data_IF_184944844665
#
_entry.id   IF_184944844665
#
_cell.length_a   1.000
_cell.length_b   1.000
_cell.length_c   1.000
_cell.angle_alpha   90.00
_cell.angle_beta   90.00
_cell.angle_gamma   90.00
#
_symmetry.space_group_name_H-M   'P 1'
#
loop_
_entity.id
_entity.type
_entity.pdbx_description
1 polymer ?
#
# COMPACT_ATOMS: atom_id res chain seq x y z
N UNK A 1 -21.55 25.87 56.24
CA UNK A 1 -21.01 26.20 54.64
C UNK A 1 -20.10 24.64 54.01
N UNK A 2 -20.74 24.19 53.45
CA UNK A 2 -20.06 23.03 52.41
C UNK A 2 -19.65 23.19 51.27
N UNK A 3 -18.24 23.55 50.84
CA UNK A 3 -17.88 23.88 49.49
C UNK A 3 -18.44 22.78 48.47
N UNK A 4 -18.99 23.28 47.32
CA UNK A 4 -19.10 22.61 46.53
C UNK A 4 -18.08 21.89 45.25
N UNK A 5 -18.02 20.35 44.95
CA UNK A 5 -16.25 20.48 44.27
C UNK A 5 -17.24 20.96 43.11
N UNK A 6 -15.75 20.90 41.85
CA UNK A 6 -15.84 21.21 40.60
C UNK A 6 -15.92 20.39 39.74
N UNK A 7 -17.51 19.66 39.06
CA UNK A 7 -17.57 18.83 37.79
C UNK A 7 -16.94 18.72 36.97
N UNK A 8 -15.36 17.90 37.40
CA UNK A 8 -14.77 17.90 35.83
C UNK A 8 -15.46 17.29 34.50
N UNK A 9 -15.78 17.70 33.69
CA UNK A 9 -16.72 16.76 32.47
C UNK A 9 -14.92 16.55 31.73
N UNK A 10 -14.95 15.40 32.12
CA UNK A 10 -14.20 14.82 31.15
C UNK A 10 -14.44 14.65 29.50
N UNK A 11 -14.35 14.89 28.73
CA UNK A 11 -14.55 15.30 27.03
C UNK A 11 -13.58 13.80 26.87
N UNK A 12 -14.43 13.22 26.48
CA UNK A 12 -13.53 11.47 25.97
C UNK A 12 -13.74 11.74 24.46
N UNK A 13 -13.03 12.17 23.72
CA UNK A 13 -12.70 12.10 22.01
C UNK A 13 -12.76 11.03 21.74
N UNK A 14 -13.77 10.12 21.63
CA UNK A 14 -13.80 8.79 20.69
C UNK A 14 -13.04 9.30 19.40
N UNK A 15 -11.37 8.87 19.16
CA UNK A 15 -10.64 8.51 17.96
C UNK A 15 -11.51 7.46 17.40
N UNK A 16 -12.27 7.75 16.17
CA UNK A 16 -13.17 6.64 15.36
C UNK A 16 -11.41 6.69 14.66
N UNK A 17 -10.83 5.24 15.01
CA UNK A 17 -10.23 4.75 14.08
C UNK A 17 -10.46 4.45 12.79
N UNK A 18 -10.17 5.05 11.66
CA UNK A 18 -10.40 5.08 10.54
C UNK A 18 -9.74 3.94 10.16
N UNK A 19 -10.94 2.86 9.69
CA UNK A 19 -10.47 1.35 9.50
C UNK A 19 -9.14 1.61 8.37
N UNK A 20 -8.78 0.08 8.35
CA UNK A 20 -7.40 0.04 7.74
C UNK A 20 -7.54 0.00 6.36
N UNK A 21 -8.26 0.51 5.55
CA UNK A 21 -8.62 0.03 4.01
C UNK A 21 -8.78 1.35 3.49
N UNK A 22 -8.10 2.71 4.36
CA UNK A 22 -7.91 4.13 3.67
C UNK A 22 -6.74 4.52 4.47
N UNK A 23 -5.57 4.66 3.88
CA UNK A 23 -4.68 5.66 4.56
C UNK A 23 -3.27 6.45 3.32
N UNK A 24 -2.85 6.62 3.77
CA UNK A 24 -1.49 7.31 3.26
C UNK A 24 -0.80 7.34 3.40
N UNK A 25 0.47 6.60 3.37
CA UNK A 25 1.91 6.56 4.18
C UNK A 25 3.02 5.84 2.48
N UNK A 26 4.28 5.47 3.10
CA UNK A 26 4.92 4.67 2.67
C UNK A 26 4.69 2.57 2.27
N UNK A 27 4.33 2.20 1.43
CA UNK A 27 3.85 0.69 1.27
C UNK A 27 5.12 0.41 0.86
N UNK A 28 5.27 -1.03 0.96
CA UNK A 28 6.29 -2.32 0.38
C UNK A 28 5.85 -3.17 -0.58
N UNK A 29 6.53 -3.71 -1.37
CA UNK A 29 6.68 -4.75 -1.84
C UNK A 29 6.61 -6.29 -1.27
N UNK A 30 6.27 -7.38 -1.53
CA UNK A 30 5.90 -8.67 -0.92
C UNK A 30 6.18 -9.53 -2.82
N UNK A 31 7.19 -10.61 -2.25
CA UNK A 31 7.28 -11.31 -3.36
C UNK A 31 6.28 -12.75 -3.29
N UNK A 32 5.16 -12.25 -3.45
CA UNK A 32 4.10 -13.62 -3.37
C UNK A 32 4.44 -14.84 -4.01
N UNK A 33 5.45 -14.75 -5.49
CA UNK A 33 5.45 -15.66 -6.20
C UNK A 33 6.32 -16.18 -5.96
N UNK A 34 7.77 -15.96 -4.89
CA UNK A 34 8.41 -16.83 -4.49
C UNK A 34 7.89 -17.80 -3.51
N UNK A 35 6.73 -17.55 -3.13
CA UNK A 35 6.33 -18.65 -1.93
C UNK A 35 5.96 -19.98 -3.07
N UNK A 36 5.91 -20.43 -3.78
CA UNK A 36 5.52 -21.36 -5.09
C UNK A 36 4.56 -22.57 -4.27
N UNK A 37 4.96 -23.69 -4.34
CA UNK A 37 4.19 -24.50 -3.26
C UNK A 37 3.59 -24.40 -2.13
N UNK A 38 4.10 -23.47 -1.52
CA UNK A 38 3.94 -23.06 0.21
C UNK A 38 2.75 -22.55 0.21
N UNK A 39 2.47 -21.88 -1.37
CA UNK A 39 0.75 -21.43 -1.26
C UNK A 39 -0.37 -22.56 -0.93
N UNK A 40 -0.11 -23.69 -1.40
CA UNK A 40 -1.13 -25.10 -1.63
C UNK A 40 -1.10 -24.93 -0.24
N UNK A 41 -0.50 -25.02 1.29
CA UNK A 41 -0.49 -25.05 2.34
C UNK A 41 -0.54 -24.08 3.28
N UNK A 42 -0.87 -23.09 3.41
CA UNK A 42 -0.26 -21.86 4.14
C UNK A 42 -0.99 -20.70 2.97
N UNK A 43 -2.57 -20.62 3.69
CA UNK A 43 -4.04 -19.89 3.27
C UNK A 43 -3.26 -18.51 3.68
N UNK A 44 -3.94 -17.09 3.19
CA UNK A 44 -3.66 -15.95 3.74
C UNK A 44 -3.85 -15.97 4.93
N UNK A 45 -4.46 -15.09 5.76
CA UNK A 45 -5.18 -14.69 6.87
C UNK A 45 -6.32 -14.20 7.06
N UNK A 46 -6.87 -14.05 5.49
CA UNK A 46 -7.93 -14.25 5.14
C UNK A 46 -8.80 -15.71 4.33
N UNK A 47 -8.13 -16.46 4.52
CA UNK A 47 -8.46 -17.82 4.17
C UNK A 47 -8.23 -18.20 2.90
N UNK A 48 -8.39 -17.47 1.96
CA UNK A 48 -7.88 -17.60 0.63
C UNK A 48 -6.80 -18.15 0.22
N UNK A 49 -7.70 -19.34 -0.75
CA UNK A 49 -6.48 -20.62 -1.00
C UNK A 49 -5.33 -19.43 -2.24
N UNK A 50 -4.27 -18.93 -2.10
CA UNK A 50 -3.29 -18.34 -3.09
C UNK A 50 -3.40 -19.00 -4.81
N UNK A 51 -4.10 -20.30 -4.57
CA UNK A 51 -3.80 -21.15 -5.59
C UNK A 51 -5.22 -20.34 -6.74
N UNK A 52 -6.27 -19.74 -6.24
CA UNK A 52 -7.33 -19.16 -6.20
C UNK A 52 -7.24 -17.88 -6.49
N UNK A 53 -6.41 -17.13 -6.54
CA UNK A 53 -6.42 -15.94 -6.44
C UNK A 53 -4.99 -15.43 -7.56
N UNK A 54 -5.20 -14.56 -8.64
CA UNK A 54 -4.11 -13.64 -8.90
C UNK A 54 -3.30 -12.93 -7.95
N UNK A 55 -2.19 -13.41 -7.95
CA UNK A 55 -0.99 -12.58 -6.92
C UNK A 55 -0.09 -11.95 -7.28
N UNK A 56 -0.35 -11.37 -8.90
CA UNK A 56 0.23 -10.30 -8.96
C UNK A 56 -0.70 -9.18 -8.54
N UNK A 57 -1.63 -9.73 -8.17
CA UNK A 57 -2.81 -7.80 -7.91
C UNK A 57 -3.23 -8.26 -6.59
N UNK A 58 -2.54 -9.06 -5.12
CA UNK A 58 -3.29 -8.83 -4.10
C UNK A 58 -2.12 -7.99 -3.27
N UNK A 59 -2.83 -7.52 -2.07
CA UNK A 59 -1.89 -6.76 -0.74
C UNK A 59 -2.01 -7.49 0.53
N UNK A 60 -1.15 -7.68 1.59
CA UNK A 60 -1.61 -7.59 2.63
C UNK A 60 -1.68 -6.15 3.30
N UNK A 61 -2.43 -6.01 4.40
CA UNK A 61 -2.92 -4.90 4.66
C UNK A 61 -2.51 -5.02 6.19
N UNK A 62 -1.60 -3.86 6.90
CA UNK A 62 -1.47 -3.49 8.21
C UNK A 62 -2.77 -3.46 9.30
N UNK A 63 -2.78 -4.33 10.22
CA UNK A 63 -4.04 -4.12 11.59
C UNK A 63 -5.13 -4.35 10.84
N UNK A 64 -5.04 -4.84 9.09
CA UNK A 64 -6.54 -5.29 8.96
C UNK A 64 -7.54 -6.10 9.43
N UNK A 65 -9.32 -6.05 9.99
CA UNK A 65 -9.89 -6.91 10.43
C UNK A 65 -10.00 -7.84 9.33
N UNK A 66 -9.84 -9.20 9.33
CA UNK A 66 -9.97 -10.17 9.05
C UNK A 66 -11.64 -10.80 9.05
N UNK A 67 -12.30 -10.46 9.59
CA UNK A 67 -13.68 -10.80 10.09
C UNK A 67 -14.61 -10.38 8.88
N UNK A 68 -14.12 -8.78 8.47
CA UNK A 68 -14.79 -8.39 7.44
C UNK A 68 -14.09 -7.84 6.27
N UNK A 69 -12.87 -7.02 6.52
CA UNK A 69 -11.88 -6.35 5.33
C UNK A 69 -11.45 -7.21 4.49
N UNK A 70 -11.38 -9.00 4.82
CA UNK A 70 -11.11 -9.37 3.71
C UNK A 70 -12.26 -9.62 2.36
N UNK A 71 -11.03 -9.24 1.11
CA UNK A 71 -11.52 -9.46 -0.06
C UNK A 71 -12.22 -7.93 -0.47
N UNK A 72 -11.70 -7.18 0.06
CA UNK A 72 -12.05 -5.32 -0.17
C UNK A 72 -11.26 -5.16 -1.12
N UNK A 73 -12.10 -4.63 -2.19
CA UNK A 73 -11.10 -4.45 -3.28
C UNK A 73 -10.27 -2.59 -2.98
N UNK A 74 -9.16 -2.69 -2.88
CA UNK A 74 -8.07 -1.01 -2.79
C UNK A 74 -7.80 -0.96 -4.21
N UNK A 75 -8.11 0.63 -4.59
CA UNK A 75 -7.22 1.49 -5.27
C UNK A 75 -6.31 2.33 -4.28
N UNK A 76 -5.03 2.24 -5.43
CA UNK A 76 -3.39 2.32 -4.98
C UNK A 76 -3.08 3.30 -5.94
N UNK A 77 -3.06 4.55 -5.10
CA UNK A 77 -2.95 5.70 -5.86
C UNK A 77 -1.62 6.28 -5.75
N UNK A 78 -0.51 6.39 -6.50
CA UNK A 78 0.60 7.46 -6.51
C UNK A 78 0.87 8.71 -7.20
N UNK A 79 1.52 9.71 -6.88
CA UNK A 79 2.00 10.81 -7.75
C UNK A 79 2.92 10.32 -8.87
N UNK A 80 2.78 10.94 -10.33
CA UNK A 80 3.21 10.66 -11.09
C UNK A 80 4.84 10.92 -11.34
N UNK A 81 5.44 11.59 -10.48
CA UNK A 81 7.07 11.98 -10.23
C UNK A 81 7.28 11.06 -9.33
N UNK A 82 6.71 10.41 -8.95
CA UNK A 82 6.78 9.22 -7.63
C UNK A 82 7.51 7.86 -8.73
N UNK A 83 7.02 8.01 -10.39
CA UNK A 83 7.51 6.75 -10.98
C UNK A 83 8.93 7.22 -11.55
N UNK A 84 9.60 6.09 -10.91
CA UNK A 84 10.88 5.66 -11.93
C UNK A 84 10.76 4.91 -13.11
N UNK A 85 10.68 6.10 -14.37
CA UNK A 85 11.25 5.14 -15.59
C UNK A 85 12.70 4.56 -15.51
N UNK A 86 12.71 2.87 -15.32
CA UNK A 86 13.81 1.96 -15.45
C UNK A 86 14.13 2.28 -17.02
N UNK A 87 15.05 3.11 -17.22
CA UNK A 87 15.64 2.80 -18.84
C UNK A 87 15.45 3.91 -20.11
N UNK A 88 14.90 4.99 -19.33
CA UNK A 88 15.30 6.24 -20.53
C UNK A 88 15.67 7.29 -19.58
N UNK A 89 17.06 7.13 -19.52
CA UNK A 89 17.90 8.63 -19.00
C UNK A 89 17.61 9.14 -18.01
N UNK A 90 17.25 9.28 -17.02
CA UNK A 90 17.85 10.38 -15.75
C UNK A 90 18.90 10.64 -15.45
N UNK A 91 18.94 11.67 -16.40
CA UNK A 91 20.24 11.99 -16.51
C UNK A 91 21.31 12.51 -15.19
N UNK A 92 21.50 11.61 -14.04
CA UNK A 92 22.64 11.32 -13.40
C UNK A 92 23.40 10.86 -14.42
N UNK A 93 24.46 11.35 -14.28
CA UNK A 93 25.67 10.96 -14.98
C UNK A 93 26.16 9.69 -14.40
N UNK A 94 26.13 8.67 -15.53
CA UNK A 94 26.46 7.33 -15.79
C UNK A 94 27.49 7.03 -14.80
N UNK A 95 27.41 6.77 -13.83
CA UNK A 95 28.81 5.86 -12.90
C UNK A 95 29.17 4.95 -13.40
N UNK A 96 29.50 4.61 -14.86
CA UNK A 96 29.73 4.09 -15.54
C UNK A 96 31.02 2.78 -14.41
N UNK A 97 30.52 2.00 -14.64
CA UNK A 97 30.85 0.65 -13.57
C UNK A 97 32.15 0.69 -14.58
N UNK A 98 33.19 1.88 -14.30
CA UNK A 98 33.95 1.60 -15.26
C UNK A 98 35.41 0.53 -14.45
N UNK A 99 35.15 -1.20 -15.14
CA UNK A 99 35.94 -1.83 -14.68
C UNK A 99 37.36 -1.67 -15.06
N UNK A 100 38.34 -1.27 -14.41
CA UNK A 100 39.47 -0.39 -14.91
C UNK A 100 39.55 1.06 -15.00
N UNK A 101 39.57 1.53 -13.86
CA UNK A 101 40.00 3.26 -13.40
C UNK A 101 41.72 2.74 -13.08
N UNK A 102 42.10 3.31 -14.05
CA UNK A 102 43.75 4.38 -13.81
C UNK A 102 43.42 5.75 -13.74
N UNK A 103 43.79 5.87 -12.35
CA UNK A 103 43.64 7.30 -11.87
C UNK A 103 44.08 8.25 -12.57
N UNK A 104 44.07 9.03 -13.52
CA UNK A 104 44.43 9.86 -14.19
C UNK A 104 43.91 11.60 -13.67
N UNK A 105 44.46 12.22 -12.93
CA UNK A 105 44.53 13.52 -12.46
C UNK A 105 44.49 14.35 -13.48
N UNK A 106 43.56 14.81 -13.26
CA UNK A 106 43.10 16.20 -14.40
C UNK A 106 42.35 17.08 -13.39
N UNK A 107 43.02 18.35 -13.95
CA UNK A 107 42.45 19.82 -13.08
C UNK A 107 41.62 20.69 -13.18
N UNK A 108 41.23 20.59 -12.04
CA UNK A 108 39.42 21.36 -12.06
C UNK A 108 39.71 22.89 -12.41
N UNK A 109 39.45 23.22 -13.65
CA UNK A 109 39.13 24.47 -13.93
C UNK A 109 37.66 25.10 -13.53
N UNK A 110 37.53 25.61 -12.47
CA UNK A 110 36.61 26.79 -12.17
C UNK A 110 35.96 27.17 -13.53
N UNK A 111 34.32 26.95 -13.69
CA UNK A 111 33.42 27.67 -14.17
C UNK A 111 33.38 28.59 -13.80
N UNK A 112 32.73 29.64 -15.06
CA UNK A 112 32.09 30.91 -14.16
C UNK A 112 30.58 30.84 -13.73
N UNK A 113 30.21 31.45 -12.74
CA UNK A 113 28.86 31.36 -11.70
C UNK A 113 28.08 32.65 -12.47
N UNK A 114 27.31 31.99 -13.29
CA UNK A 114 26.32 32.77 -14.37
C UNK A 114 24.98 33.03 -12.72
N UNK A 115 24.89 34.17 -12.80
CA UNK A 115 24.04 34.52 -11.43
C UNK A 115 22.77 34.70 -12.21
N UNK A 116 22.16 33.63 -11.59
CA UNK A 116 20.34 33.68 -12.47
C UNK A 116 19.44 34.76 -11.78
N UNK A 117 19.22 35.78 -12.44
CA UNK A 117 18.28 36.83 -11.91
C UNK A 117 16.37 35.95 -11.41
N UNK A 118 16.16 36.36 -10.30
CA UNK A 118 14.54 35.92 -10.14
C UNK A 118 13.66 36.47 -10.90
N UNK A 119 13.25 35.90 -11.57
CA UNK A 119 12.29 36.05 -12.37
C UNK A 119 10.81 35.59 -11.86
N UNK A 120 10.00 37.12 -10.89
CA UNK A 120 8.51 36.44 -10.17
C UNK A 120 8.02 36.00 -11.08
N UNK A 121 7.59 35.09 -11.60
CA UNK A 121 6.49 34.35 -12.33
C UNK A 121 5.48 34.27 -11.29
N UNK A 122 4.04 35.68 -11.32
CA UNK A 122 2.77 35.31 -10.92
C UNK A 122 2.69 33.92 -11.56
N UNK A 123 2.60 32.70 -10.90
CA UNK A 123 2.23 31.58 -11.50
C UNK A 123 0.31 31.86 -10.92
N UNK A 124 -0.45 32.12 -12.12
CA UNK A 124 -1.78 31.54 -11.61
C UNK A 124 -1.77 30.57 -11.08
N UNK A 125 -2.04 29.88 -10.16
CA UNK A 125 -2.29 28.69 -9.90
C UNK A 125 -3.73 28.45 -10.52
N UNK A 126 -3.81 27.69 -11.13
CA UNK A 126 -4.87 26.95 -11.95
C UNK A 126 -4.52 25.45 -11.31
N UNK A 127 -4.97 25.05 -10.28
CA UNK A 127 -5.30 23.49 -9.26
C UNK A 127 -5.27 22.60 -10.59
N UNK A 128 -3.78 22.03 -11.32
CA UNK A 128 -4.08 21.05 -11.90
C UNK A 128 -4.67 19.80 -11.48
N UNK A 129 -5.77 19.03 -11.60
CA UNK A 129 -6.26 18.13 -11.59
C UNK A 129 -5.15 17.03 -11.13
N UNK A 130 -4.50 16.66 -10.00
CA UNK A 130 -3.15 16.23 -9.82
C UNK A 130 -3.60 14.93 -10.37
N UNK A 131 -2.89 14.48 -11.61
CA UNK A 131 -3.01 13.40 -12.30
C UNK A 131 -2.22 11.95 -11.61
N UNK A 132 -2.41 11.04 -11.01
CA UNK A 132 -2.11 9.93 -10.22
C UNK A 132 -1.64 8.87 -11.52
N UNK A 133 -1.16 8.29 -10.97
CA UNK A 133 -0.96 6.51 -10.85
C UNK A 133 -1.64 5.81 -10.23
N UNK A 134 -2.21 4.66 -10.58
CA UNK A 134 -3.18 4.08 -10.15
C UNK A 134 -3.04 2.53 -10.77
N UNK A 135 -3.99 1.63 -9.55
CA UNK A 135 -3.85 0.28 -9.65
C UNK A 135 -5.09 0.00 -8.52
N UNK A 136 -5.68 -1.36 -9.27
CA UNK A 136 -6.29 -2.13 -8.47
C UNK A 136 -6.17 -3.21 -7.97
N UNK A 137 -5.37 -3.79 -6.95
CA UNK A 137 -5.46 -4.25 -5.29
C UNK A 137 -6.54 -5.30 -4.47
N UNK A 138 -6.26 -6.82 -4.38
CA UNK A 138 -7.67 -7.20 -3.50
C UNK A 138 -6.55 -7.66 -2.01
N UNK A 139 -6.80 -6.80 -1.30
CA UNK A 139 -7.04 -7.85 0.06
C UNK A 139 -6.78 -8.70 0.38
N UNK A 140 -5.94 -9.28 1.12
CA UNK A 140 -6.26 -11.07 0.83
C UNK A 140 -5.10 -11.48 2.38
N UNK A 141 -4.43 -10.44 2.91
CA UNK A 141 -3.82 -10.99 4.20
C UNK A 141 -3.48 -9.67 5.33
N UNK A 142 -2.95 -9.90 6.31
CA UNK A 142 -2.33 -8.94 7.11
C UNK A 142 -1.02 -9.00 7.54
N UNK A 143 -0.31 -7.77 7.21
CA UNK A 143 0.88 -7.50 7.37
C UNK A 143 1.54 -5.98 6.89
N UNK A 144 2.81 -6.15 6.68
CA UNK A 144 3.50 -5.06 6.30
C UNK A 144 3.75 -3.49 7.41
N UNK A 145 3.68 -2.65 6.90
CA UNK A 145 3.78 -0.97 7.19
C UNK A 145 2.86 -0.41 5.97
N UNK A 146 1.59 -0.64 6.29
CA UNK A 146 0.18 0.12 5.49
C UNK A 146 -0.28 -0.74 4.12
N UNK A 147 0.23 -1.10 3.43
CA UNK A 147 0.12 -2.00 2.46
C UNK A 147 1.52 -2.66 2.33
N UNK A 148 1.32 -3.86 1.87
CA UNK A 148 2.56 -4.87 1.59
C UNK A 148 2.09 -5.50 0.04
N UNK A 149 2.18 -5.01 -0.82
CA UNK A 149 1.32 -4.93 -2.34
C UNK A 149 2.45 -5.76 -2.91
N UNK A 150 2.00 -7.05 -3.74
CA UNK A 150 2.57 -7.95 -4.71
C UNK A 150 3.68 -7.07 -5.72
N UNK A 151 4.86 -7.60 -5.24
CA UNK A 151 6.19 -7.07 -6.08
C UNK A 151 6.15 -6.84 -7.71
N UNK A 152 4.83 -7.42 -8.45
CA UNK A 152 4.95 -6.89 -9.66
C UNK A 152 3.73 -5.78 -10.11
N UNK A 153 2.84 -6.09 -9.24
CA UNK A 153 2.11 -4.79 -9.09
C UNK A 153 2.55 -3.52 -8.71
N UNK A 154 3.56 -4.18 -7.53
CA UNK A 154 4.40 -2.40 -6.62
C UNK A 154 5.47 -2.30 -8.12
N UNK A 155 6.23 -2.74 -8.65
CA UNK A 155 6.78 -2.75 -10.12
C UNK A 155 6.34 -2.08 -11.06
N UNK A 156 4.84 -2.52 -11.12
CA UNK A 156 4.20 -1.56 -12.17
C UNK A 156 3.64 0.00 -12.00
N UNK A 157 2.84 -0.22 -10.55
CA UNK A 157 3.04 1.17 -10.15
C UNK A 157 3.87 2.24 -10.01
N UNK A 158 5.34 1.91 -9.57
CA UNK A 158 6.57 2.69 -9.03
C UNK A 158 7.43 2.49 -10.40
N UNK A 159 7.43 1.80 -11.11
CA UNK A 159 8.08 1.78 -11.77
C UNK A 159 9.64 0.83 -11.07
N UNK A 160 9.59 0.55 -9.68
CA UNK A 160 11.00 -0.18 -8.94
C UNK A 160 10.22 -1.11 -7.94
N UNK A 161 11.36 -2.22 -7.37
CA UNK A 161 10.92 -2.85 -6.79
C UNK A 161 11.57 -2.93 -4.82
N UNK A 162 12.56 -2.58 -4.58
CA UNK A 162 13.65 -2.60 -4.10
C UNK A 162 13.13 -1.37 -2.41
N UNK A 163 12.62 -0.37 -2.85
CA UNK A 163 12.19 0.92 -1.69
C UNK A 163 10.89 0.55 -1.63
N UNK A 164 10.43 0.93 -0.11
CA UNK A 164 8.95 1.54 0.68
C UNK A 164 8.90 2.91 -0.63
N UNK A 165 7.42 2.98 -1.01
CA UNK A 165 7.14 4.22 -1.85
C UNK A 165 5.44 4.32 -0.66
N UNK A 166 5.77 6.16 -1.33
CA UNK A 166 4.71 6.75 -0.86
C UNK A 166 3.33 6.34 -1.72
N UNK A 167 2.60 5.93 -1.25
CA UNK A 167 1.11 5.57 -1.92
C UNK A 167 -0.28 6.04 -1.08
N UNK A 168 -1.11 6.51 -1.81
CA UNK A 168 -2.65 6.50 -1.37
C UNK A 168 -4.09 5.54 -1.43
N UNK A 169 -4.52 4.64 -0.31
CA UNK A 169 -5.24 3.83 -0.70
C UNK A 169 -6.55 3.93 -0.11
N UNK A 170 -7.75 3.61 -0.96
CA UNK A 170 -9.16 3.68 -0.29
C UNK A 170 -10.03 2.24 -0.76
N UNK A 171 -11.20 2.11 -0.24
CA UNK A 171 -11.66 0.63 -1.14
C UNK A 171 -12.63 1.38 -1.79
N UNK A 172 -12.96 0.56 -3.01
CA UNK A 172 -13.80 1.06 -4.16
C UNK A 172 -14.10 -0.52 -4.59
N UNK A 173 -15.75 -0.48 -5.31
CA UNK A 173 -16.38 -1.53 -5.76
C UNK A 173 -15.69 -2.50 -6.14
N UNK A 174 -16.33 -3.97 -5.68
CA UNK A 174 -15.45 -5.27 -5.81
C UNK A 174 -15.52 -5.20 -7.66
N UNK A 175 -15.88 -4.91 -8.33
CA UNK A 175 -15.76 -5.22 -9.93
C UNK A 175 -14.68 -4.56 -10.56
N UNK A 176 -13.65 -4.09 -10.00
CA UNK A 176 -12.23 -3.76 -10.06
C UNK A 176 -11.53 -4.57 -9.94
N UNK A 177 -11.79 -5.98 -9.31
CA UNK A 177 -10.90 -6.74 -8.10
C UNK A 177 -11.41 -8.17 -9.04
N UNK A 178 -12.61 -8.38 -9.49
CA UNK A 178 -13.38 -9.65 -9.81
C UNK A 178 -12.53 -10.46 -10.49
N UNK A 179 -11.51 -9.83 -11.28
CA UNK A 179 -10.96 -11.07 -12.18
C UNK A 179 -9.64 -11.28 -11.58
N UNK A 180 -9.75 -10.56 -10.19
CA UNK A 180 -8.14 -10.99 -9.35
C UNK A 180 -9.00 -13.20 -8.45
N UNK A 181 -10.09 -12.96 -8.38
CA UNK A 181 -10.89 -13.55 -7.60
C UNK A 181 -11.34 -14.73 -8.54
N UNK A 182 -11.84 -15.08 -10.23
CA UNK A 182 -12.46 -15.45 -10.48
C UNK A 182 -11.79 -16.51 -11.52
N UNK A 183 -10.28 -15.88 -11.98
CA UNK A 183 -9.84 -16.72 -12.88
C UNK A 183 -8.17 -17.02 -12.88
N UNK A 184 -7.88 -17.65 -11.48
CA UNK A 184 -6.66 -17.58 -11.40
C UNK A 184 -5.96 -19.30 -11.44
N UNK A 185 -7.27 -19.93 -11.62
CA UNK A 185 -6.55 -21.70 -11.96
C UNK A 185 -6.15 -21.51 -13.22
N UNK A 186 -6.72 -21.20 -13.94
CA UNK A 186 -6.21 -21.19 -15.46
C UNK A 186 -4.53 -20.56 -16.04
N UNK A 187 -4.51 -19.29 -15.33
CA UNK A 187 -3.31 -18.41 -15.19
C UNK A 187 -1.96 -18.53 -14.32
N UNK A 188 -2.17 -18.69 -13.09
CA UNK A 188 -1.07 -18.91 -12.38
C UNK A 188 0.02 -19.91 -12.97
N UNK A 189 -0.50 -21.49 -12.77
CA UNK A 189 0.13 -21.95 -13.42
C UNK A 189 0.60 -22.09 -14.32
N UNK A 190 1.10 -21.32 -15.52
CA UNK A 190 1.66 -21.62 -16.67
C UNK A 190 2.63 -20.78 -16.53
N UNK A 191 2.65 -19.06 -15.99
CA UNK A 191 4.18 -18.30 -16.14
C UNK A 191 3.98 -17.31 -15.38
N UNK A 192 5.17 -17.25 -14.55
CA UNK A 192 4.30 -15.79 -13.95
C UNK A 192 3.98 -14.49 -15.04
N UNK A 193 2.73 -14.24 -14.20
CA UNK A 193 2.34 -12.80 -14.91
C UNK A 193 3.36 -11.68 -15.16
N UNK A 194 4.30 -11.93 -16.30
CA UNK A 194 4.70 -10.70 -17.47
C UNK A 194 4.00 -9.50 -16.39
N UNK A 195 5.61 -8.57 -16.16
CA UNK A 195 4.61 -7.18 -15.94
C UNK A 195 3.87 -6.26 -16.42
N UNK A 196 3.91 -6.58 -17.86
CA UNK A 196 3.60 -5.87 -18.96
C UNK A 196 1.64 -6.54 -19.27
N UNK A 197 1.41 -7.15 -17.95
CA UNK A 197 -0.27 -7.53 -17.94
C UNK A 197 -0.79 -6.63 -16.74
N UNK A 198 -0.01 -5.93 -15.97
CA UNK A 198 -0.89 -5.29 -14.72
C UNK A 198 -1.18 -3.64 -15.24
N UNK A 199 -2.72 -3.58 -14.80
CA UNK A 199 -3.45 -2.51 -16.12
C UNK A 199 -3.56 -1.22 -15.15
N UNK A 200 -2.04 -0.83 -15.22
CA UNK A 200 -1.52 0.54 -14.63
C UNK A 200 -2.19 1.48 -15.39
N UNK A 201 -2.85 2.52 -14.58
CA UNK A 201 -3.61 3.43 -15.42
C UNK A 201 -3.36 4.67 -14.52
N UNK A 202 -3.76 6.18 -15.61
CA UNK A 202 -3.24 7.56 -14.93
C UNK A 202 -4.93 7.87 -14.83
N UNK A 203 -4.93 8.97 -13.94
CA UNK A 203 -5.69 10.10 -13.78
C UNK A 203 -6.20 10.76 -12.76
N UNK A 204 -7.17 11.33 -12.58
CA UNK A 204 -7.55 12.14 -11.74
C UNK A 204 -7.28 11.59 -10.16
N UNK A 205 -6.82 11.86 -9.20
CA UNK A 205 -7.02 11.18 -7.81
C UNK A 205 -8.55 11.07 -7.45
N UNK A 206 -9.06 10.00 -7.18
CA UNK A 206 -10.35 9.71 -6.82
C UNK A 206 -10.08 9.38 -4.91
N UNK A 207 -9.18 10.03 -4.21
CA UNK A 207 -8.78 9.82 -2.76
C UNK A 207 -9.70 10.89 -2.17
N UNK A 208 -11.05 10.19 -1.08
CA UNK A 208 -11.56 11.07 -0.43
C UNK A 208 -10.65 12.46 0.38
N UNK A 209 -11.11 13.62 0.01
CA UNK A 209 -10.87 14.87 0.44
C UNK A 209 -10.23 14.71 1.70
N UNK A 210 -10.63 14.00 2.63
CA UNK A 210 -9.80 13.85 3.93
C UNK A 210 -8.41 13.42 4.51
N UNK A 211 -7.70 12.62 3.05
CA UNK A 211 -6.98 11.89 2.85
C UNK A 211 -5.60 12.62 2.66
N UNK A 212 -4.42 13.03 3.19
CA UNK A 212 -3.33 13.75 2.79
C UNK A 212 -2.65 13.26 1.69
N UNK A 213 -2.50 13.86 0.12
CA UNK A 213 -1.78 13.03 -0.85
C UNK A 213 -0.06 13.17 0.41
N UNK A 214 0.71 12.46 0.41
CA UNK A 214 1.63 12.46 0.89
C UNK A 214 3.22 12.81 -0.15
N UNK A 215 3.16 13.72 -1.05
CA UNK A 215 3.53 14.21 -2.14
C UNK A 215 3.74 15.96 -2.42
N UNK A 216 2.66 16.33 -2.35
CA UNK A 216 2.44 17.51 -2.22
C UNK A 216 3.34 18.96 -1.04
N UNK A 217 4.67 19.29 -1.56
CA UNK A 217 5.08 19.97 -0.79
C UNK A 217 4.38 21.49 -0.77
N UNK A 218 3.92 21.63 -0.49
CA UNK A 218 3.29 23.03 0.79
C UNK A 218 4.29 22.54 1.88
N UNK A 219 5.28 23.92 1.96
CA UNK A 219 6.27 23.81 2.74
C UNK A 219 5.46 24.00 4.32
N UNK A 220 5.15 22.92 4.89
CA UNK A 220 4.76 22.92 6.09
C UNK A 220 6.07 22.36 7.05
N UNK A 221 6.81 23.03 7.43
CA UNK A 221 8.09 21.84 8.43
C UNK A 221 6.97 21.59 9.73
N UNK A 222 6.21 20.45 9.88
CA UNK A 222 5.95 19.83 10.78
C UNK A 222 6.63 18.51 11.28
N UNK A 223 7.65 18.86 12.25
CA UNK A 223 8.10 17.79 12.85
C UNK A 223 7.90 16.13 13.71
N UNK A 224 8.07 15.87 12.66
CA UNK A 224 7.33 13.89 13.71
C UNK A 224 8.00 14.01 15.09
N UNK A 225 6.86 13.76 15.74
CA UNK A 225 7.51 13.00 16.81
C UNK A 225 7.62 12.30 17.06
N UNK A 226 8.83 11.94 17.36
CA UNK A 226 9.39 10.46 17.83
C UNK A 226 8.94 10.22 18.86
N UNK A 227 8.21 9.09 18.60
CA UNK A 227 7.44 8.67 19.92
C UNK A 227 8.76 7.84 20.45
N UNK A 228 9.04 7.80 21.83
CA UNK A 228 9.72 7.23 22.78
C UNK A 228 8.97 6.08 23.23
N UNK A 229 10.06 5.00 22.94
CA UNK A 229 9.33 3.78 23.87
C UNK A 229 8.98 3.64 25.63
N UNK A 230 7.67 3.33 25.52
CA UNK A 230 7.34 2.88 27.15
C UNK A 230 6.96 1.33 27.05
N UNK A 231 7.99 1.14 27.48
CA UNK A 231 8.00 -0.62 28.04
C UNK A 231 6.97 0.11 29.59
N UNK A 232 6.05 -0.95 29.25
CA UNK A 232 5.24 -1.26 30.48
C UNK A 232 4.25 -2.48 30.50
N UNK A 233 4.47 -3.67 31.42
CA UNK A 233 3.75 -4.93 31.61
C UNK A 233 2.56 -4.72 31.99
N UNK A 234 1.58 -5.59 31.46
CA UNK A 234 0.28 -6.40 31.48
C UNK A 234 -0.27 -7.26 31.06
N UNK A 235 -0.69 -8.30 31.76
CA UNK A 235 -0.93 -9.34 31.25
C UNK A 235 -2.34 -9.45 31.96
N UNK A 236 -3.08 -9.51 30.55
CA UNK A 236 -4.50 -9.96 30.68
C UNK A 236 -5.09 -11.39 29.76
N UNK A 237 -5.52 -12.22 30.39
CA UNK A 237 -5.57 -13.99 29.95
C UNK A 237 -6.57 -13.83 28.84
N UNK A 238 -6.25 -14.54 27.56
CA UNK A 238 -7.26 -14.75 26.48
C UNK A 238 -8.72 -15.54 26.76
N UNK A 239 -9.89 -14.59 26.67
CA UNK A 239 -10.97 -14.97 26.31
C UNK A 239 -11.29 -15.39 25.13
N UNK A 240 -11.25 -16.90 25.79
CA UNK A 240 -11.78 -17.96 24.39
C UNK A 240 -12.88 -17.52 24.06
N UNK A 241 -12.91 -17.30 22.63
CA UNK A 241 -14.64 -16.63 21.63
C UNK A 241 -14.92 -18.09 21.04
N UNK A 242 -15.91 -18.36 21.47
CA UNK A 242 -16.54 -19.98 21.28
C UNK A 242 -17.10 -19.62 20.03
N UNK A 243 -16.63 -20.03 18.35
CA UNK A 243 -17.27 -20.05 17.19
C UNK A 243 -18.26 -20.47 17.17
N UNK A 244 -19.32 -19.93 16.71
CA UNK A 244 -20.66 -20.96 16.66
C UNK A 244 -20.46 -22.08 15.83
N UNK A 245 -20.58 -23.31 15.61
CA UNK A 245 -20.51 -24.77 15.25
C UNK A 245 -21.49 -24.29 14.29
N UNK A 246 -21.12 -24.99 13.15
CA UNK A 246 -21.70 -25.02 11.88
C UNK A 246 -22.34 -26.45 11.96
N UNK A 247 -23.85 -25.98 11.77
CA UNK A 247 -24.98 -26.91 11.56
C UNK A 247 -24.75 -27.65 10.38
N UNK A 248 -24.23 -29.11 10.65
CA UNK A 248 -24.27 -29.90 9.66
C UNK A 248 -25.64 -30.42 9.47
N UNK A 249 -26.91 -30.00 8.21
CA UNK A 249 -27.88 -30.79 8.38
C UNK A 249 -27.71 -32.16 7.93
N UNK A 250 -27.53 -32.83 8.73
CA UNK A 250 -27.90 -34.05 8.04
C UNK A 250 -29.40 -34.82 7.48
N UNK A 251 -29.47 -34.65 6.38
CA UNK A 251 -30.89 -35.08 6.12
C UNK A 251 -31.18 -36.40 6.07
N UNK A 252 -31.56 -36.60 7.12
CA UNK A 252 -32.16 -38.56 7.18
C UNK A 252 -33.02 -38.47 6.38
N UNK A 253 -32.71 -39.16 5.40
CA UNK A 253 -33.66 -39.91 4.12
C UNK A 253 -34.56 -41.32 4.90
N UNK A 254 -35.54 -40.93 5.45
CA UNK A 254 -36.56 -41.73 5.97
C UNK A 254 -37.78 -42.79 4.96
N UNK A 255 -37.27 -44.11 4.97
CA UNK A 255 -37.38 -44.70 3.49
C UNK A 255 -39.51 -45.12 4.45
N UNK A 256 -40.48 -44.54 3.57
CA UNK A 256 -41.47 -45.31 3.96
C UNK A 256 -41.63 -46.75 3.48
N UNK A 257 -42.41 -47.28 4.71
CA UNK A 257 -42.66 -48.57 4.14
C UNK A 257 -43.88 -48.68 5.00
#
# INVERSE_FOLDING_TARGET
>A
MTPLAPLHLLLTFATLSLGSMIGSQSITPHDYQSLGNALAISAPSCGYPYATLDISRITAVQKMNTGYECGTCLRVETDLSNYIEYGETVGLPGVAMATHFEATTTKFEVLPTTSVSPVRRRQQIAKRADTVRYVYVLAVDTGGLGLDMAQVSFTALFGQSMSPMPAVWFPVDGKYCSDIWRNSTKKQMQVPTSMRKIPVRSGPSQAPADIPHTGTNSGSTVDAPVNTASSLAGGMAPTAYLMPSIMIVICCVIPLL
#
